data_IF_092131341090
#
_entry.id   IF_092131341090
#
_cell.length_a   1.000
_cell.length_b   1.000
_cell.length_c   1.000
_cell.angle_alpha   90.00
_cell.angle_beta   90.00
_cell.angle_gamma   90.00
#
_symmetry.space_group_name_H-M   'P 1'
#
loop_
_entity.id
_entity.type
_entity.pdbx_description
1 polymer ?
#
# COMPACT_ATOMS: atom_id res chain seq x y z
N UNK A 1 -15.89 83.62 -0.30
CA UNK A 1 -14.68 82.60 -0.72
C UNK A 1 -15.07 80.97 -1.11
N UNK A 2 -14.84 81.13 -2.49
CA UNK A 2 -14.49 79.94 -3.39
C UNK A 2 -15.12 78.43 -2.55
N UNK A 3 -16.36 77.73 -3.03
CA UNK A 3 -16.98 76.50 -3.46
C UNK A 3 -16.63 75.84 -4.64
N UNK A 4 -15.10 75.00 -4.42
CA UNK A 4 -14.40 74.25 -5.37
C UNK A 4 -15.80 73.09 -5.99
N UNK A 5 -16.02 73.06 -6.87
CA UNK A 5 -17.20 72.13 -7.19
C UNK A 5 -15.63 70.85 -7.97
N UNK A 6 -15.79 69.82 -7.49
CA UNK A 6 -15.18 68.92 -7.87
C UNK A 6 -15.93 67.81 -8.93
N UNK A 7 -15.51 67.95 -10.13
CA UNK A 7 -15.84 67.42 -11.11
C UNK A 7 -15.61 65.68 -11.13
N UNK A 8 -16.51 64.81 -10.51
CA UNK A 8 -16.05 63.29 -10.24
C UNK A 8 -16.29 62.91 -11.59
N UNK A 9 -14.66 62.33 -12.10
CA UNK A 9 -14.70 61.74 -13.47
C UNK A 9 -14.94 60.14 -13.21
N UNK A 10 -16.73 59.82 -13.82
CA UNK A 10 -16.99 58.15 -14.00
C UNK A 10 -16.32 57.79 -14.84
N UNK A 11 -15.47 56.88 -14.86
CA UNK A 11 -14.78 56.07 -15.56
C UNK A 11 -15.81 55.18 -15.97
N UNK A 12 -16.29 54.79 -17.69
CA UNK A 12 -17.54 54.08 -18.26
C UNK A 12 -16.67 52.86 -17.61
N UNK A 13 -17.41 51.54 -16.94
CA UNK A 13 -17.04 50.52 -16.33
C UNK A 13 -17.68 49.66 -17.75
N UNK A 14 -16.88 48.92 -18.42
CA UNK A 14 -17.22 48.74 -19.53
C UNK A 14 -17.74 46.93 -18.84
N UNK A 15 -19.03 46.72 -18.87
CA UNK A 15 -20.02 45.47 -18.55
C UNK A 15 -19.21 44.82 -19.32
N UNK A 16 -19.39 43.05 -18.63
CA UNK A 16 -18.96 42.27 -19.38
C UNK A 16 -20.21 41.74 -20.04
N UNK A 17 -20.13 41.14 -21.00
CA UNK A 17 -21.05 40.68 -22.25
C UNK A 17 -21.23 39.35 -21.73
N UNK A 18 -22.34 38.82 -22.24
CA UNK A 18 -23.10 37.60 -21.90
C UNK A 18 -22.25 36.79 -22.69
N UNK A 19 -21.70 36.47 -23.93
CA UNK A 19 -20.69 35.81 -24.61
C UNK A 19 -19.86 35.44 -23.85
N UNK A 20 -19.28 36.59 -23.29
CA UNK A 20 -17.56 36.36 -21.96
C UNK A 20 -17.68 35.34 -21.59
N UNK A 21 -19.49 35.61 -20.68
CA UNK A 21 -19.70 34.89 -18.84
C UNK A 21 -19.67 33.40 -19.44
N UNK A 22 -20.39 33.30 -20.53
CA UNK A 22 -20.73 31.79 -21.39
C UNK A 22 -19.77 30.65 -21.88
N UNK A 23 -18.65 31.46 -22.52
CA UNK A 23 -17.58 30.41 -23.04
C UNK A 23 -16.60 30.55 -21.98
N UNK A 24 -16.61 31.91 -20.68
CA UNK A 24 -15.96 30.79 -19.65
C UNK A 24 -16.14 30.34 -18.45
N UNK A 25 -17.77 30.15 -18.61
CA UNK A 25 -18.42 29.24 -18.11
C UNK A 25 -18.51 27.42 -18.43
N UNK A 26 -18.63 27.66 -20.49
CA UNK A 26 -17.96 26.32 -20.80
C UNK A 26 -16.25 26.08 -20.60
N UNK A 27 -15.41 26.26 -20.43
CA UNK A 27 -14.22 26.36 -20.18
C UNK A 27 -14.21 25.48 -18.75
N UNK A 28 -14.72 26.55 -17.67
CA UNK A 28 -14.66 25.78 -16.59
C UNK A 28 -15.14 24.74 -16.36
N UNK A 29 -16.75 23.98 -17.12
CA UNK A 29 -17.06 23.40 -16.83
C UNK A 29 -16.68 21.78 -17.92
N UNK A 30 -15.43 22.04 -18.89
CA UNK A 30 -14.38 20.93 -19.22
C UNK A 30 -13.61 20.62 -18.64
N UNK A 31 -12.94 22.11 -17.98
CA UNK A 31 -11.75 21.84 -17.22
C UNK A 31 -12.11 20.69 -15.71
N UNK A 32 -13.34 21.39 -15.26
CA UNK A 32 -13.71 20.78 -14.02
C UNK A 32 -14.56 19.21 -13.81
N UNK A 33 -14.75 18.95 -15.26
CA UNK A 33 -15.45 17.54 -15.60
C UNK A 33 -13.69 16.93 -16.17
N UNK A 34 -12.92 17.51 -16.73
CA UNK A 34 -11.55 16.86 -16.81
C UNK A 34 -10.73 16.18 -15.42
N UNK A 35 -10.42 17.18 -14.59
CA UNK A 35 -10.11 17.15 -13.48
C UNK A 35 -10.82 15.60 -12.75
N UNK A 36 -11.80 15.78 -12.26
CA UNK A 36 -12.63 14.85 -11.72
C UNK A 36 -12.39 13.44 -12.50
N UNK A 37 -12.69 13.83 -13.66
CA UNK A 37 -11.87 11.91 -14.41
C UNK A 37 -10.31 12.17 -13.76
N UNK A 38 -9.86 12.64 -14.14
CA UNK A 38 -8.11 12.56 -14.21
C UNK A 38 -8.32 11.91 -12.80
N UNK A 39 -8.73 12.91 -11.42
CA UNK A 39 -8.64 12.27 -10.33
C UNK A 39 -8.72 10.43 -9.92
N UNK A 40 -10.16 10.67 -10.40
CA UNK A 40 -10.58 8.95 -10.37
C UNK A 40 -9.28 7.59 -11.13
N UNK A 41 -8.91 8.09 -12.39
CA UNK A 41 -7.85 7.72 -13.30
C UNK A 41 -6.57 7.45 -12.07
N UNK A 42 -6.13 8.41 -11.50
CA UNK A 42 -5.34 8.55 -10.97
C UNK A 42 -4.98 7.51 -9.38
N UNK A 43 -6.45 7.43 -9.01
CA UNK A 43 -6.83 6.73 -8.04
C UNK A 43 -6.97 5.09 -7.93
N UNK A 44 -8.00 4.85 -9.39
CA UNK A 44 -7.70 3.69 -9.91
C UNK A 44 -5.76 3.07 -10.34
N UNK A 45 -5.08 3.99 -10.37
CA UNK A 45 -3.45 3.70 -11.06
C UNK A 45 -3.04 3.51 -9.93
N UNK A 46 -3.20 3.97 -8.82
CA UNK A 46 -2.63 3.77 -7.32
C UNK A 46 -3.02 2.28 -6.94
N UNK A 47 -4.39 2.25 -6.95
CA UNK A 47 -4.94 0.80 -6.39
C UNK A 47 -4.25 -0.50 -7.28
N UNK A 48 -4.20 -0.19 -8.80
CA UNK A 48 -3.43 -0.84 -9.43
C UNK A 48 -2.10 -1.52 -8.66
N UNK A 49 -1.50 -0.43 -8.63
CA UNK A 49 0.07 -0.73 -8.10
C UNK A 49 0.03 -1.14 -6.81
N UNK A 50 -0.91 -1.20 -6.34
CA UNK A 50 -0.68 -1.63 -4.88
C UNK A 50 -1.12 -3.20 -4.73
N UNK A 51 -2.31 -3.25 -5.51
CA UNK A 51 -3.04 -5.18 -6.31
C UNK A 51 -1.23 -5.46 -6.75
N UNK A 52 -0.55 -4.98 -8.06
CA UNK A 52 0.97 -6.09 -8.23
C UNK A 52 1.33 -5.80 -7.02
N UNK A 53 1.79 -4.89 -6.38
CA UNK A 53 2.69 -4.83 -5.50
C UNK A 53 2.55 -6.49 -4.32
N UNK A 54 1.42 -6.67 -3.91
CA UNK A 54 1.10 -7.56 -2.98
C UNK A 54 1.55 -8.89 -4.47
N UNK A 55 0.91 -9.21 -5.08
CA UNK A 55 1.07 -9.95 -5.99
C UNK A 55 2.33 -10.57 -6.21
N UNK A 56 3.12 -9.16 -6.32
CA UNK A 56 4.77 -9.24 -6.42
C UNK A 56 5.01 -9.55 -5.27
N UNK A 57 4.66 -9.83 -4.34
CA UNK A 57 5.36 -10.52 -3.10
C UNK A 57 4.77 -12.31 -2.69
N UNK A 58 3.85 -12.27 -2.91
CA UNK A 58 3.23 -13.82 -3.20
C UNK A 58 4.02 -14.79 -4.36
N UNK A 59 4.14 -13.77 -5.16
CA UNK A 59 5.10 -14.38 -6.20
C UNK A 59 6.61 -14.60 -6.00
N UNK A 60 7.09 -13.67 -5.38
CA UNK A 60 8.62 -13.24 -4.64
C UNK A 60 8.92 -14.58 -3.46
N UNK A 61 8.06 -14.95 -2.92
CA UNK A 61 7.88 -15.91 -2.12
C UNK A 61 7.92 -17.47 -2.42
N UNK A 62 7.34 -17.80 -3.20
CA UNK A 62 6.80 -18.92 -4.05
C UNK A 62 8.40 -19.45 -4.94
N UNK A 63 8.99 -18.39 -5.86
CA UNK A 63 9.98 -18.08 -6.12
C UNK A 63 11.11 -18.38 -5.71
N UNK A 64 11.46 -17.88 -4.30
CA UNK A 64 12.26 -18.23 -3.22
C UNK A 64 12.57 -19.96 -2.75
N UNK A 65 11.08 -20.43 -2.34
CA UNK A 65 11.01 -21.65 -2.15
C UNK A 65 11.27 -22.34 -3.47
N UNK A 66 10.86 -22.32 -4.23
CA UNK A 66 11.05 -23.30 -5.65
C UNK A 66 12.79 -23.17 -6.06
N UNK A 67 13.30 -22.15 -6.16
CA UNK A 67 14.67 -21.94 -5.85
C UNK A 67 15.88 -22.44 -4.85
N UNK A 68 15.48 -22.27 -3.62
CA UNK A 68 16.17 -22.49 -2.53
C UNK A 68 15.65 -23.78 -1.76
N UNK A 69 14.44 -24.35 -2.13
CA UNK A 69 13.88 -25.35 -1.37
C UNK A 69 13.37 -25.22 0.39
N UNK A 70 13.79 -24.04 0.67
CA UNK A 70 13.29 -23.16 1.94
C UNK A 70 12.88 -22.04 2.00
N UNK A 71 11.87 -21.89 3.08
CA UNK A 71 11.34 -20.06 3.30
C UNK A 71 11.60 -18.82 3.25
N UNK A 72 12.24 -18.02 2.41
CA UNK A 72 12.82 -17.15 3.15
C UNK A 72 12.39 -16.41 4.28
N UNK A 73 13.32 -16.01 5.19
CA UNK A 73 13.34 -15.87 6.47
C UNK A 73 13.91 -16.97 7.55
N UNK A 74 13.42 -18.31 6.95
CA UNK A 74 13.62 -19.58 7.72
C UNK A 74 14.96 -20.73 7.23
N UNK A 75 15.89 -19.84 6.31
CA UNK A 75 16.40 -20.86 5.67
C UNK A 75 17.76 -20.46 6.50
N UNK A 76 18.11 -22.28 7.14
CA UNK A 76 18.92 -22.69 7.98
C UNK A 76 20.40 -22.48 7.45
N UNK A 77 20.37 -23.07 5.91
CA UNK A 77 21.82 -23.57 5.37
C UNK A 77 21.91 -22.03 4.44
N UNK A 78 22.21 -21.23 5.02
CA UNK A 78 22.45 -20.03 4.35
C UNK A 78 23.81 -19.96 3.08
N UNK A 79 24.41 -20.73 3.23
CA UNK A 79 25.79 -20.85 2.48
C UNK A 79 24.80 -20.80 0.78
N UNK A 80 24.24 -21.63 0.86
CA UNK A 80 23.29 -21.68 -0.60
C UNK A 80 22.68 -20.14 -1.25
N UNK A 81 22.46 -19.47 -0.21
CA UNK A 81 22.00 -17.69 -0.66
C UNK A 81 23.09 -17.05 -0.87
N UNK A 82 23.52 -16.72 0.41
CA UNK A 82 24.72 -15.30 -0.02
C UNK A 82 25.51 -15.39 1.85
N UNK A 83 26.78 -15.15 1.27
CA UNK A 83 27.61 -15.48 2.50
C UNK A 83 27.43 -14.42 3.75
N UNK A 84 26.50 -13.46 3.86
CA UNK A 84 26.75 -12.16 4.64
C UNK A 84 24.85 -12.49 4.66
N UNK A 85 23.95 -13.39 4.30
CA UNK A 85 22.77 -13.20 5.05
C UNK A 85 23.09 -13.44 6.14
N UNK A 86 21.48 -13.79 7.09
CA UNK A 86 21.47 -14.36 8.10
C UNK A 86 20.95 -15.89 7.85
N UNK A 87 20.67 -16.38 8.92
CA UNK A 87 20.65 -18.02 8.59
C UNK A 87 19.32 -17.92 9.96
N UNK A 88 18.25 -18.39 9.52
CA UNK A 88 16.91 -18.48 9.98
C UNK A 88 16.90 -20.10 10.47
N UNK A 89 15.99 -20.75 11.56
CA UNK A 89 16.15 -22.04 12.30
C UNK A 89 16.10 -23.26 11.45
N UNK A 90 14.97 -23.14 9.96
CA UNK A 90 14.85 -24.37 9.13
C UNK A 90 13.81 -25.17 9.44
N UNK A 91 12.86 -24.62 10.53
CA UNK A 91 11.53 -25.93 11.30
C UNK A 91 10.70 -25.69 10.18
N UNK A 92 10.76 -24.37 9.12
CA UNK A 92 9.41 -24.85 8.07
C UNK A 92 8.40 -23.69 8.47
N UNK A 93 8.42 -22.62 9.93
CA UNK A 93 7.27 -21.59 10.30
C UNK A 93 8.36 -20.47 9.90
N UNK A 94 7.78 -18.82 9.61
CA UNK A 94 8.61 -17.73 9.62
C UNK A 94 8.18 -17.03 10.43
N UNK A 95 8.77 -17.38 12.29
CA UNK A 95 8.91 -16.61 13.28
C UNK A 95 8.25 -15.10 13.26
N UNK A 96 8.03 -14.55 14.18
CA UNK A 96 7.62 -13.04 14.37
C UNK A 96 6.42 -12.53 14.05
N UNK A 97 5.80 -12.05 14.59
CA UNK A 97 4.57 -11.21 14.10
C UNK A 97 4.52 -10.25 13.15
N UNK A 98 5.77 -9.09 13.71
CA UNK A 98 5.83 -8.00 12.63
C UNK A 98 7.34 -7.88 12.77
N UNK A 99 7.99 -7.44 11.59
CA UNK A 99 9.18 -7.03 11.78
C UNK A 99 9.91 -5.82 12.21
N UNK A 100 10.42 -5.54 13.65
CA UNK A 100 10.72 -4.91 14.71
C UNK A 100 12.00 -5.65 15.13
N UNK A 101 12.35 -6.37 15.33
CA UNK A 101 13.64 -6.97 15.80
C UNK A 101 14.34 -7.70 14.69
N UNK A 102 15.84 -7.12 14.65
CA UNK A 102 16.48 -7.15 13.13
C UNK A 102 17.06 -8.98 13.24
N UNK A 103 16.43 -9.60 14.52
CA UNK A 103 17.07 -11.06 13.99
C UNK A 103 15.90 -12.38 14.65
N UNK A 104 15.08 -11.55 14.13
CA UNK A 104 13.17 -12.08 13.49
C UNK A 104 13.06 -12.54 12.08
N UNK A 105 12.79 -13.76 12.14
CA UNK A 105 12.65 -14.03 10.61
C UNK A 105 11.89 -13.62 9.84
N UNK A 106 10.88 -12.90 10.66
CA UNK A 106 9.84 -11.77 9.72
C UNK A 106 10.48 -10.63 9.40
N UNK A 107 11.60 -10.27 10.03
CA UNK A 107 12.61 -9.30 8.84
C UNK A 107 13.49 -9.89 8.29
N UNK A 108 13.92 -10.96 8.60
CA UNK A 108 14.66 -11.55 7.60
C UNK A 108 14.67 -12.38 6.40
N UNK A 109 12.79 -12.29 5.85
CA UNK A 109 12.45 -12.59 4.83
C UNK A 109 12.93 -11.12 4.06
N UNK A 110 12.60 -10.40 3.92
CA UNK A 110 12.77 -8.94 3.07
C UNK A 110 14.19 -9.16 2.93
N UNK A 111 15.30 -9.53 3.94
CA UNK A 111 16.60 -9.88 3.35
C UNK A 111 16.82 -10.66 2.60
N UNK A 112 16.54 -11.66 2.91
CA UNK A 112 16.34 -13.01 2.31
C UNK A 112 16.06 -13.14 0.13
N UNK A 113 15.36 -12.38 0.33
CA UNK A 113 14.24 -11.95 -0.76
C UNK A 113 15.21 -11.35 -1.94
N UNK A 114 15.91 -10.26 -1.14
CA UNK A 114 17.02 -9.12 -1.90
C UNK A 114 18.06 -9.74 -1.90
N UNK A 115 18.45 -10.64 -1.08
CA UNK A 115 19.92 -11.62 -1.12
C UNK A 115 19.84 -12.34 -2.70
N UNK A 116 18.85 -13.37 -2.62
CA UNK A 116 18.18 -13.82 -4.17
C UNK A 116 17.88 -13.04 -5.45
N UNK A 117 18.08 -11.67 -5.22
CA UNK A 117 17.59 -10.87 -6.76
C UNK A 117 16.63 -10.98 -7.10
N UNK A 118 15.63 -11.58 -6.19
CA UNK A 118 14.05 -11.91 -6.43
C UNK A 118 13.10 -10.53 -6.17
N UNK A 119 13.49 -9.53 -5.30
CA UNK A 119 12.96 -8.73 -5.41
C UNK A 119 14.20 -7.14 -5.43
N UNK A 120 13.66 -5.98 -5.56
CA UNK A 120 15.13 -5.20 -5.54
C UNK A 120 15.00 -4.51 -3.84
N UNK A 121 15.70 -3.87 -3.89
CA UNK A 121 15.93 -3.38 -2.52
C UNK A 121 18.01 -3.45 -2.19
N UNK A 122 18.36 -2.98 -0.89
CA UNK A 122 19.39 -3.13 -0.22
C UNK A 122 19.11 -4.74 0.29
N UNK A 123 19.39 -5.55 0.31
CA UNK A 123 19.57 -6.94 1.29
C UNK A 123 20.44 -6.81 3.07
N UNK A 124 21.33 -5.16 2.79
CA UNK A 124 21.71 -5.40 4.47
C UNK A 124 20.96 -4.66 5.45
N UNK A 125 19.47 -4.48 5.00
CA UNK A 125 18.37 -3.39 5.57
C UNK A 125 17.84 -4.66 6.38
N UNK A 126 18.08 -4.51 7.59
CA UNK A 126 17.28 -5.45 8.41
C UNK A 126 16.53 -4.60 9.70
N UNK A 127 15.62 -5.63 10.68
CA UNK A 127 15.01 -4.92 11.65
C UNK A 127 13.38 -3.86 10.92
N UNK A 128 13.23 -3.17 11.75
CA UNK A 128 12.29 -2.06 11.59
C UNK A 128 12.58 -1.34 10.08
N UNK A 129 13.77 -1.33 10.19
CA UNK A 129 14.03 -0.87 8.05
C UNK A 129 13.94 -1.59 7.16
N UNK A 130 13.87 -2.65 7.55
CA UNK A 130 14.38 -4.07 6.30
C UNK A 130 12.49 -4.35 5.41
N UNK A 131 12.14 -3.69 6.34
CA UNK A 131 10.41 -3.97 5.65
C UNK A 131 10.16 -2.70 4.14
N UNK A 132 9.74 -3.04 2.82
CA UNK A 132 9.31 -2.18 1.70
C UNK A 132 8.04 -1.47 2.38
N UNK A 133 8.02 -0.20 1.58
CA UNK A 133 6.46 1.13 1.55
C UNK A 133 5.21 0.25 0.98
N UNK A 134 4.35 -0.41 0.94
CA UNK A 134 3.66 -0.04 -0.32
C UNK A 134 2.68 1.09 -0.78
N UNK A 135 2.27 1.35 -1.71
CA UNK A 135 1.49 2.37 -3.04
C UNK A 135 1.12 3.74 -1.50
N UNK A 136 0.42 3.31 -0.93
CA UNK A 136 -0.42 4.06 0.02
C UNK A 136 0.58 4.78 1.34
N UNK A 137 1.88 4.03 1.66
CA UNK A 137 2.71 4.94 2.04
C UNK A 137 3.07 4.24 3.28
N UNK A 138 2.50 3.41 3.85
CA UNK A 138 2.75 2.81 4.94
C UNK A 138 3.58 1.29 4.45
N UNK A 139 3.94 0.59 5.59
CA UNK A 139 4.78 -0.63 5.22
C UNK A 139 4.27 -2.18 5.18
N UNK A 140 4.74 -2.92 4.04
CA UNK A 140 4.33 -4.46 4.07
C UNK A 140 5.15 -5.12 5.11
N UNK A 141 4.94 -4.77 6.31
CA UNK A 141 5.72 -5.32 7.66
C UNK A 141 6.61 -6.32 8.00
N UNK A 142 5.84 -7.48 7.40
CA UNK A 142 6.29 -9.26 7.28
C UNK A 142 5.82 -9.80 6.05
N UNK A 143 6.32 -11.17 5.94
CA UNK A 143 5.65 -11.96 5.33
C UNK A 143 5.91 -12.66 6.32
N UNK A 144 5.40 -13.58 7.32
CA UNK A 144 5.27 -14.24 8.76
C UNK A 144 4.20 -15.61 8.77
N UNK A 145 4.71 -16.40 9.85
CA UNK A 145 3.73 -17.71 9.80
C UNK A 145 2.85 -17.08 11.39
N UNK A 146 1.66 -17.27 10.77
CA UNK A 146 0.69 -16.40 12.45
C UNK A 146 -0.89 -16.65 12.02
N UNK A 147 -1.68 -16.72 12.83
CA UNK A 147 -2.72 -17.12 13.30
C UNK A 147 -3.47 -15.88 13.16
N UNK A 148 -3.32 -14.28 12.64
CA UNK A 148 -3.80 -13.23 12.83
C UNK A 148 -4.42 -13.50 11.83
N UNK A 149 -5.53 -12.09 11.81
CA UNK A 149 -6.93 -11.95 11.07
C UNK A 149 -7.74 -13.19 11.58
N UNK A 150 -8.10 -13.98 10.03
CA UNK A 150 -8.74 -14.67 10.18
C UNK A 150 -9.02 -16.00 10.90
N UNK A 151 -7.58 -15.79 11.90
CA UNK A 151 -7.57 -17.09 13.28
C UNK A 151 -6.81 -18.13 12.80
N UNK A 152 -6.34 -18.52 11.69
CA UNK A 152 -5.70 -19.42 10.84
C UNK A 152 -4.43 -19.52 10.75
N UNK A 153 -3.35 -20.36 11.42
CA UNK A 153 -2.21 -20.75 11.29
C UNK A 153 -1.56 -20.58 9.94
N UNK A 154 -1.51 -19.89 9.19
CA UNK A 154 -1.06 -20.05 7.72
C UNK A 154 0.65 -18.90 7.80
N UNK A 155 1.10 -19.07 6.25
CA UNK A 155 2.10 -17.53 6.08
C UNK A 155 1.47 -16.72 5.47
N UNK A 156 1.66 -15.55 5.57
CA UNK A 156 0.97 -13.85 5.60
C UNK A 156 1.62 -13.19 5.36
N UNK A 157 1.23 -12.03 3.93
CA UNK A 157 1.60 -10.54 4.23
C UNK A 157 0.89 -10.14 5.26
N UNK A 158 1.46 -9.41 6.11
CA UNK A 158 1.26 -8.52 6.71
C UNK A 158 1.14 -6.74 6.03
N UNK A 159 0.61 -6.51 5.97
CA UNK A 159 0.44 -4.94 5.42
C UNK A 159 -0.22 -3.56 6.33
N UNK A 160 0.26 -2.70 7.16
CA UNK A 160 0.17 -1.57 7.57
C UNK A 160 -0.51 -0.66 6.77
N UNK A 161 -1.84 0.01 7.70
CA UNK A 161 -2.02 1.50 7.17
C UNK A 161 -2.82 1.51 5.58
N UNK A 162 -3.13 0.57 5.26
CA UNK A 162 -4.34 0.44 3.82
C UNK A 162 -5.80 1.61 4.29
N UNK A 163 -5.91 2.27 3.86
CA UNK A 163 -7.01 2.86 3.51
C UNK A 163 -8.44 1.75 3.17
N UNK A 164 -9.10 2.12 4.25
CA UNK A 164 -10.53 1.48 4.31
C UNK A 164 -11.35 0.86 3.25
N UNK A 165 -11.27 1.69 2.14
CA UNK A 165 -11.44 1.92 1.04
C UNK A 165 -11.31 0.95 0.17
N UNK A 166 -10.00 1.18 0.27
CA UNK A 166 -8.72 0.35 -0.70
C UNK A 166 -8.71 -1.43 0.11
N UNK A 167 -8.77 -1.27 1.38
CA UNK A 167 -8.62 -2.76 1.68
C UNK A 167 -10.29 -3.11 1.23
N UNK A 168 -11.33 -2.58 1.90
CA UNK A 168 -12.60 -3.32 1.02
C UNK A 168 -12.82 -3.61 0.02
N UNK A 169 -12.53 -2.73 -1.18
CA UNK A 169 -12.22 -3.00 -2.14
C UNK A 169 -11.19 -4.12 -2.59
N UNK A 170 -10.43 -4.38 -2.44
CA UNK A 170 -9.23 -5.34 -1.86
C UNK A 170 -9.57 -7.27 -2.10
N UNK A 171 -10.39 -6.92 -0.70
CA UNK A 171 -11.29 -8.14 -0.37
C UNK A 171 -12.17 -8.56 -1.40
N UNK A 172 -13.21 -7.68 -1.48
CA UNK A 172 -13.93 -7.73 -2.51
C UNK A 172 -13.36 -7.96 -3.92
N UNK A 173 -12.42 -8.24 -4.55
CA UNK A 173 -11.97 -8.15 -5.34
C UNK A 173 -10.78 -9.88 -5.42
N UNK A 174 -10.95 -10.15 -4.27
CA UNK A 174 -9.59 -11.15 -3.81
C UNK A 174 -10.31 -12.31 -3.30
N UNK A 175 -11.32 -11.88 -2.53
CA UNK A 175 -11.78 -12.84 -1.21
C UNK A 175 -13.53 -13.24 -1.26
N UNK A 176 -13.91 -12.40 0.00
CA UNK A 176 -15.34 -12.81 0.45
C UNK A 176 -15.64 -11.14 0.87
N UNK A 177 -14.87 -10.37 0.75
CA UNK A 177 -15.14 -8.87 1.29
C UNK A 177 -15.77 -8.77 2.80
N UNK A 178 -16.04 -10.05 3.67
CA UNK A 178 -15.55 -9.73 5.00
C UNK A 178 -14.50 -9.90 5.63
N UNK A 179 -14.35 -8.68 6.12
CA UNK A 179 -12.76 -8.07 7.05
C UNK A 179 -12.58 -9.16 7.81
N UNK A 180 -13.31 -10.07 8.48
CA UNK A 180 -12.94 -10.83 9.85
C UNK A 180 -12.62 -12.41 9.18
N UNK A 181 -12.30 -12.28 8.18
CA UNK A 181 -12.21 -13.61 7.53
C UNK A 181 -11.79 -14.45 6.21
N UNK A 182 -11.89 -15.42 5.59
CA UNK A 182 -10.93 -16.03 4.43
C UNK A 182 -9.62 -15.30 3.98
N UNK A 183 -9.25 -15.36 2.96
CA UNK A 183 -7.97 -15.22 2.47
C UNK A 183 -7.61 -14.02 2.91
N UNK A 184 -8.03 -12.42 2.55
CA UNK A 184 -7.95 -11.29 2.92
C UNK A 184 -9.10 -10.91 3.98
N UNK A 185 -8.27 -10.39 5.25
CA UNK A 185 -8.59 -10.08 6.49
C UNK A 185 -8.01 -8.91 7.09
N UNK A 186 -8.88 -7.94 7.89
CA UNK A 186 -8.07 -7.03 8.82
C UNK A 186 -7.11 -7.44 10.08
N UNK A 187 -5.72 -7.02 10.61
CA UNK A 187 -5.46 -7.69 11.76
C UNK A 187 -6.18 -7.96 12.56
N UNK A 188 -6.73 -6.92 13.11
CA UNK A 188 -7.77 -6.62 14.32
C UNK A 188 -9.38 -6.24 14.22
N UNK A 189 -10.44 -6.47 15.62
CA UNK A 189 -11.56 -6.05 15.28
C UNK A 189 -12.29 -6.77 14.99
N UNK A 190 -13.75 -6.92 14.90
CA UNK A 190 -14.90 -7.87 15.27
C UNK A 190 -16.08 -7.50 13.72
N UNK A 191 -15.92 -6.82 13.57
CA UNK A 191 -16.91 -6.48 12.38
C UNK A 191 -16.56 -6.51 10.73
N UNK A 192 -17.34 -7.41 10.49
CA UNK A 192 -17.22 -7.88 9.16
C UNK A 192 -17.31 -7.39 7.93
N UNK A 193 -17.28 -5.72 8.41
CA UNK A 193 -16.61 -4.60 7.67
C UNK A 193 -16.01 -3.86 7.83
N UNK A 194 -14.95 -3.21 6.30
CA UNK A 194 -13.87 -2.31 6.82
C UNK A 194 -14.67 -0.77 7.34
N UNK A 195 -14.49 -0.26 8.07
CA UNK A 195 -14.74 1.08 7.98
C UNK A 195 -13.70 2.21 7.29
N UNK A 196 -14.57 2.46 5.69
CA UNK A 196 -13.82 3.40 5.04
C UNK A 196 -13.57 4.61 5.09
N UNK A 197 -13.36 5.12 6.48
CA UNK A 197 -12.83 6.50 6.87
C UNK A 197 -11.60 6.46 7.85
N UNK A 198 -11.05 4.95 8.50
CA UNK A 198 -9.84 4.90 8.46
C UNK A 198 -9.09 3.92 7.65
N UNK A 199 -7.81 3.77 8.61
CA UNK A 199 -6.48 2.93 8.14
C UNK A 199 -6.56 1.58 8.61
N UNK A 200 -6.56 0.41 8.24
CA UNK A 200 -6.82 -0.71 8.75
C UNK A 200 -5.52 -1.61 8.36
N UNK A 201 -5.09 -2.29 9.13
CA UNK A 201 -4.10 -3.25 8.64
C UNK A 201 -4.56 -4.59 8.39
N UNK A 202 -3.92 -4.99 6.66
CA UNK A 202 -4.51 -5.97 6.10
C UNK A 202 -3.32 -7.09 6.17
N UNK A 203 -4.00 -8.33 6.20
CA UNK A 203 -3.43 -9.65 6.51
C UNK A 203 -4.11 -10.29 4.84
N UNK A 204 -2.86 -10.79 4.57
CA UNK A 204 -3.16 -11.62 3.46
C UNK A 204 -2.48 -12.88 3.07
N UNK A 205 -3.50 -13.71 2.26
CA UNK A 205 -2.77 -15.47 2.84
C UNK A 205 -2.23 -15.60 1.67
N UNK A 206 -1.11 -16.40 1.90
CA UNK A 206 -0.18 -16.47 0.70
C UNK A 206 -0.44 -18.05 -0.23
#
# INVERSE_FOLDING_TARGET
>A
MSGQFSISASGRQLGFTLVEIAIVLVIIGLILGGVLKGQVLIDNAKYKNFVKQIESYRGAYFTFQDTFGGLPGDLAIITVLHASAEAGDGDGLIEGDECTTADEESCTVWSHLRYAGIIAGDPSLTGATAPPNHTYGGLVSTIATGDWGNGITQTKIYSKGIPGDVAQRYDNEFDDGDATSGSVSRNTGTDATYDLATSHDLIITI
#
